data_IF_502190679305
#
_entry.id   IF_502190679305
#
_cell.length_a   1.000
_cell.length_b   1.000
_cell.length_c   1.000
_cell.angle_alpha   90.00
_cell.angle_beta   90.00
_cell.angle_gamma   90.00
#
_symmetry.space_group_name_H-M   'P 1'
#
loop_
_entity.id
_entity.type
_entity.pdbx_description
1 polymer ?
#
# COMPACT_ATOMS: atom_id res chain seq x y z
N UNK A 1 42.26 51.96 51.98
CA UNK A 1 42.63 50.48 51.52
C UNK A 1 42.12 50.11 50.19
N UNK A 2 41.56 50.84 49.20
CA UNK A 2 41.34 50.43 47.27
C UNK A 2 41.99 49.56 46.82
N UNK A 3 43.32 50.00 46.41
CA UNK A 3 44.29 49.93 45.56
C UNK A 3 44.50 48.00 45.34
N UNK A 4 44.44 47.56 46.43
CA UNK A 4 44.67 46.07 46.65
C UNK A 4 43.61 45.22 45.56
N UNK A 5 42.43 45.96 45.81
CA UNK A 5 40.65 45.37 45.37
C UNK A 5 40.73 45.27 44.09
N UNK A 6 41.12 46.46 43.78
CA UNK A 6 40.66 46.85 42.32
C UNK A 6 41.87 45.57 41.74
N UNK A 7 43.15 45.13 41.67
CA UNK A 7 44.17 44.89 41.53
C UNK A 7 43.84 43.04 40.85
N UNK A 8 43.08 42.55 42.24
CA UNK A 8 42.60 41.41 42.29
C UNK A 8 41.24 41.19 41.21
N UNK A 9 40.30 41.63 41.19
CA UNK A 9 39.16 42.13 39.86
C UNK A 9 39.89 41.87 38.75
N UNK A 10 40.90 42.80 38.32
CA UNK A 10 41.53 43.31 37.01
C UNK A 10 42.30 41.59 36.68
N UNK A 11 42.61 41.27 37.74
CA UNK A 11 43.37 39.69 37.34
C UNK A 11 41.92 38.48 37.03
N UNK A 12 40.78 38.86 38.15
CA UNK A 12 39.95 38.03 37.32
C UNK A 12 39.30 37.73 36.60
N UNK A 13 38.87 38.97 35.85
CA UNK A 13 38.59 39.69 34.54
C UNK A 13 39.33 39.07 33.45
N UNK A 14 40.59 39.24 33.58
CA UNK A 14 41.41 38.79 32.14
C UNK A 14 41.84 37.19 32.08
N UNK A 15 41.35 36.73 33.70
CA UNK A 15 41.45 35.06 33.50
C UNK A 15 39.96 34.63 33.33
N UNK A 16 38.70 35.13 33.38
CA UNK A 16 37.61 34.97 32.68
C UNK A 16 37.60 35.21 31.20
N UNK A 17 38.53 36.13 31.01
CA UNK A 17 38.59 36.43 29.30
C UNK A 17 38.95 35.44 28.65
N UNK A 18 39.91 35.24 29.29
CA UNK A 18 40.97 34.04 28.57
C UNK A 18 40.57 32.43 28.77
N UNK A 19 39.80 32.44 29.89
CA UNK A 19 38.48 31.10 29.57
C UNK A 19 37.46 31.34 28.61
N UNK A 20 37.10 32.30 28.81
CA UNK A 20 36.00 32.77 27.78
C UNK A 20 36.45 32.52 25.79
N UNK A 21 37.95 32.98 26.09
CA UNK A 21 38.69 32.71 24.29
C UNK A 21 39.02 31.77 24.07
N UNK A 22 39.53 30.75 24.80
CA UNK A 22 39.76 29.51 24.64
C UNK A 22 38.73 28.38 24.59
N UNK A 23 37.78 28.48 25.27
CA UNK A 23 35.91 27.47 25.18
C UNK A 23 35.54 28.52 23.95
N UNK A 24 35.68 29.62 23.59
CA UNK A 24 35.10 30.02 22.28
C UNK A 24 36.31 29.46 20.99
N UNK A 25 37.29 29.38 21.18
CA UNK A 25 38.27 28.53 19.90
C UNK A 25 38.20 27.01 20.05
N UNK A 26 37.95 26.61 21.34
CA UNK A 26 37.19 25.15 21.38
C UNK A 26 35.70 25.13 20.74
N UNK A 27 34.96 25.73 20.90
CA UNK A 27 33.42 25.79 20.04
C UNK A 27 33.39 25.88 18.90
N UNK A 28 34.72 27.10 18.03
CA UNK A 28 35.03 27.24 16.49
C UNK A 28 35.33 26.50 15.90
N UNK A 29 36.29 25.25 16.92
CA UNK A 29 36.83 24.14 16.01
C UNK A 29 36.01 23.04 15.99
N UNK A 30 35.19 23.14 16.96
CA UNK A 30 33.88 21.76 17.46
C UNK A 30 33.15 21.87 15.88
N UNK A 31 32.70 23.27 15.58
CA UNK A 31 31.70 23.60 14.71
C UNK A 31 32.62 23.67 12.82
N UNK A 32 34.16 23.90 13.40
CA UNK A 32 34.61 23.79 11.78
C UNK A 32 34.53 21.71 11.57
N UNK A 33 34.74 21.43 12.38
CA UNK A 33 34.71 19.71 11.72
C UNK A 33 33.77 19.23 12.00
N UNK A 34 32.61 20.04 12.80
CA UNK A 34 31.03 19.77 12.88
C UNK A 34 30.63 19.63 11.31
N UNK A 35 30.98 20.83 10.41
CA UNK A 35 31.11 21.11 9.01
C UNK A 35 31.36 20.46 8.36
N UNK A 36 32.58 20.00 8.16
CA UNK A 36 33.26 19.02 7.53
C UNK A 36 32.76 17.84 7.47
N UNK A 37 32.32 16.83 8.38
CA UNK A 37 31.33 16.01 8.80
C UNK A 37 30.06 16.10 8.01
N UNK A 38 29.78 17.27 7.89
CA UNK A 38 28.25 17.80 7.78
C UNK A 38 28.62 17.93 5.96
N UNK A 39 29.72 18.04 5.62
CA UNK A 39 29.89 18.45 4.07
C UNK A 39 30.48 17.36 3.30
N UNK A 40 30.87 16.12 4.43
CA UNK A 40 31.57 14.46 4.22
C UNK A 40 30.10 13.62 3.50
N UNK A 41 29.34 14.16 5.26
CA UNK A 41 27.96 13.08 5.27
C UNK A 41 27.28 13.70 3.79
N UNK A 42 27.11 14.72 3.51
CA UNK A 42 26.40 15.31 2.07
C UNK A 42 26.75 15.00 0.97
N UNK A 43 27.79 14.58 0.40
CA UNK A 43 28.68 13.85 -0.49
C UNK A 43 28.17 12.42 -0.73
N UNK A 44 28.37 11.85 0.90
CA UNK A 44 28.07 10.70 1.03
C UNK A 44 26.62 10.03 1.04
N UNK A 45 25.53 11.06 0.84
CA UNK A 45 23.92 11.14 0.78
C UNK A 45 23.61 11.43 -0.38
N UNK A 46 23.92 12.36 -1.21
CA UNK A 46 24.19 13.04 -2.38
C UNK A 46 23.76 11.89 -2.96
N UNK A 47 25.47 11.18 -3.63
CA UNK A 47 25.39 10.00 -4.80
C UNK A 47 24.59 8.82 -4.57
N UNK A 48 24.11 8.42 -3.16
CA UNK A 48 23.63 7.33 -3.21
C UNK A 48 22.04 7.58 -3.52
N UNK A 49 21.57 8.92 -3.49
CA UNK A 49 19.96 9.99 -3.68
C UNK A 49 20.09 9.83 -5.34
N UNK A 50 21.32 10.58 -6.00
CA UNK A 50 21.28 10.46 -7.15
C UNK A 50 21.20 9.32 -8.13
N UNK A 51 21.81 7.81 -7.54
CA UNK A 51 21.98 7.07 -8.20
C UNK A 51 20.86 6.46 -7.88
N UNK A 52 20.30 6.37 -7.25
CA UNK A 52 18.51 5.85 -6.91
C UNK A 52 17.96 7.21 -7.51
N UNK A 53 17.62 8.58 -7.59
CA UNK A 53 16.98 8.92 -8.59
C UNK A 53 16.90 8.71 -9.99
N UNK A 54 18.23 8.08 -10.73
CA UNK A 54 18.28 7.68 -11.89
C UNK A 54 17.87 6.48 -12.12
N UNK A 55 18.41 5.84 -10.64
CA UNK A 55 17.63 4.21 -10.93
C UNK A 55 15.76 4.24 -10.89
N UNK A 56 15.47 5.20 -9.91
CA UNK A 56 13.99 5.50 -10.36
C UNK A 56 14.08 6.02 -11.94
N UNK A 57 14.14 7.45 -12.56
CA UNK A 57 14.04 6.97 -14.18
C UNK A 57 14.03 6.42 -14.76
N UNK A 58 15.55 5.39 -14.74
CA UNK A 58 15.34 4.32 -15.38
C UNK A 58 13.96 3.54 -15.73
N UNK A 59 13.34 3.24 -14.10
CA UNK A 59 12.55 2.45 -14.04
C UNK A 59 11.34 2.80 -14.26
N UNK A 60 11.28 4.40 -14.51
CA UNK A 60 10.03 4.59 -14.83
C UNK A 60 9.86 5.10 -16.49
N UNK A 61 10.97 5.06 -17.40
CA UNK A 61 11.39 4.93 -18.79
C UNK A 61 11.02 3.55 -19.30
N UNK A 62 11.46 2.72 -18.46
CA UNK A 62 10.61 1.18 -18.87
C UNK A 62 9.64 0.70 -18.51
N UNK A 63 9.03 1.67 -17.60
CA UNK A 63 7.09 1.46 -17.38
C UNK A 63 6.52 2.25 -17.82
N UNK A 64 7.06 3.36 -18.21
CA UNK A 64 6.07 3.93 -19.20
C UNK A 64 6.07 3.35 -20.49
N UNK A 65 7.66 3.02 -21.01
CA UNK A 65 7.63 2.46 -22.17
C UNK A 65 6.74 1.10 -22.41
N UNK A 66 6.80 0.15 -21.66
CA UNK A 66 5.71 -1.17 -21.16
C UNK A 66 4.26 -1.09 -21.57
N UNK A 67 4.03 0.28 -20.60
CA UNK A 67 2.70 0.94 -20.67
C UNK A 67 2.02 1.79 -21.55
N UNK A 68 2.84 2.48 -22.57
CA UNK A 68 2.73 2.41 -23.95
C UNK A 68 2.71 1.48 -24.94
N UNK A 69 3.36 0.40 -24.73
CA UNK A 69 3.56 -0.62 -25.87
C UNK A 69 2.42 -1.39 -24.97
N UNK A 70 2.23 -1.11 -23.88
CA UNK A 70 0.77 -2.18 -23.69
C UNK A 70 -0.83 -1.47 -23.72
N UNK A 71 -0.18 0.03 -24.07
CA UNK A 71 -1.85 0.71 -23.82
C UNK A 71 -2.03 0.66 -25.38
N UNK A 72 -0.88 0.90 -26.44
CA UNK A 72 -0.91 1.21 -27.70
C UNK A 72 -1.60 -0.33 -28.43
N UNK A 73 -0.80 -1.43 -28.17
CA UNK A 73 -1.37 -3.01 -28.36
C UNK A 73 -3.52 -2.85 -27.59
N UNK A 74 -3.23 -2.14 -26.68
CA UNK A 74 -5.14 -2.48 -25.87
C UNK A 74 -6.24 -1.14 -26.96
N UNK A 75 -5.50 -0.55 -27.69
CA UNK A 75 -6.01 0.09 -28.26
C UNK A 75 -5.92 -0.38 -29.85
N UNK A 76 -5.01 -1.21 -30.37
CA UNK A 76 -5.16 -1.90 -31.41
C UNK A 76 -6.73 -2.91 -31.06
N UNK A 77 -6.00 -4.14 -30.04
CA UNK A 77 -7.51 -5.13 -29.62
C UNK A 77 -8.27 -4.38 -29.67
N UNK A 78 -8.82 -3.20 -29.06
CA UNK A 78 -10.01 -2.45 -29.16
C UNK A 78 -10.42 -1.87 -30.14
N UNK A 79 -9.72 -1.57 -31.33
CA UNK A 79 -10.39 -1.04 -33.07
C UNK A 79 -10.40 -2.26 -33.20
N UNK A 80 -9.41 -3.17 -33.09
CA UNK A 80 -10.08 -4.73 -33.73
C UNK A 80 -11.41 -5.48 -33.43
N UNK A 81 -11.66 -5.33 -31.74
CA UNK A 81 -13.16 -5.99 -31.00
C UNK A 81 -14.00 -4.53 -31.68
N UNK A 82 -13.84 -2.93 -31.92
CA UNK A 82 -14.79 -2.17 -32.46
C UNK A 82 -15.18 -2.62 -33.94
N UNK A 83 -14.18 -3.01 -34.66
CA UNK A 83 -14.44 -3.53 -36.32
C UNK A 83 -15.20 -4.58 -36.50
N UNK A 84 -14.81 -5.62 -35.47
CA UNK A 84 -15.17 -7.13 -35.57
C UNK A 84 -16.95 -6.86 -34.88
N UNK A 85 -17.46 -5.61 -33.97
CA UNK A 85 -18.40 -5.51 -33.37
C UNK A 85 -19.11 -5.00 -34.80
N UNK A 86 -19.06 -3.77 -34.94
CA UNK A 86 -19.34 -3.13 -36.01
C UNK A 86 -19.65 -3.77 -37.55
N UNK A 87 -18.87 -5.06 -37.94
CA UNK A 87 -18.95 -6.09 -39.02
C UNK A 87 -20.20 -6.58 -38.32
N UNK A 88 -20.22 -7.52 -36.49
CA UNK A 88 -21.37 -7.86 -36.27
C UNK A 88 -22.36 -7.48 -36.05
N UNK A 89 -22.57 -6.54 -35.82
CA UNK A 89 -23.76 -5.87 -35.81
C UNK A 89 -24.68 -5.63 -37.22
N UNK A 90 -24.05 -5.55 -38.53
CA UNK A 90 -24.21 -5.57 -39.45
C UNK A 90 -24.53 -4.23 -39.64
N UNK A 91 -23.75 -3.29 -39.40
CA UNK A 91 -23.22 -1.89 -40.83
C UNK A 91 -22.84 -3.08 -41.58
N UNK A 92 -23.95 -3.53 -42.64
CA UNK A 92 -24.34 -3.67 -43.77
C UNK A 92 -23.37 -2.44 -44.48
N UNK A 93 -22.01 -2.42 -45.68
CA UNK A 93 -21.50 -1.89 -46.41
C UNK A 93 -22.98 -1.03 -46.68
N UNK A 94 -22.20 0.70 -47.23
CA UNK A 94 -22.96 1.34 -47.49
C UNK A 94 -23.60 1.91 -48.95
N UNK A 95 -22.87 -0.03 -49.58
CA UNK A 95 -23.47 -0.84 -50.96
C UNK A 95 -24.29 -1.67 -50.82
N UNK A 96 -24.38 -2.11 -49.78
CA UNK A 96 -25.26 -3.38 -49.43
C UNK A 96 -26.68 -3.07 -48.61
N UNK A 97 -26.93 -1.41 -47.76
CA UNK A 97 -27.70 -0.88 -47.80
C UNK A 97 -28.46 -0.27 -48.83
N UNK A 98 -27.79 -0.19 -49.91
CA UNK A 98 -27.89 0.49 -50.92
C UNK A 98 -28.84 -0.74 -52.12
N UNK A 99 -28.39 -1.90 -52.01
CA UNK A 99 -28.61 -3.02 -52.63
C UNK A 99 -30.44 -3.49 -52.06
N UNK A 100 -30.74 -3.51 -51.08
CA UNK A 100 -31.58 -3.84 -50.19
C UNK A 100 -32.71 -2.96 -50.51
N UNK A 101 -32.33 -1.08 -50.79
CA UNK A 101 -33.43 -0.60 -50.93
C UNK A 101 -33.94 -0.19 -52.45
N UNK A 102 -33.28 -0.94 -53.21
CA UNK A 102 -33.62 -1.02 -54.96
C UNK A 102 -34.72 -2.29 -54.63
N UNK A 103 -34.00 -3.95 -53.99
CA UNK A 103 -35.30 -5.03 -53.57
C UNK A 103 -36.82 -4.43 -52.96
N UNK A 104 -36.60 -3.77 -51.91
CA UNK A 104 -37.43 -3.60 -51.23
C UNK A 104 -38.68 -2.50 -51.94
N UNK A 105 -38.27 -1.93 -52.73
CA UNK A 105 -39.39 -1.39 -53.61
C UNK A 105 -40.16 -2.00 -54.41
N UNK A 106 -40.02 -3.20 -54.61
CA UNK A 106 -40.59 -4.06 -55.48
C UNK A 106 -41.50 -4.78 -54.53
N UNK A 107 -41.57 -5.22 -53.71
CA UNK A 107 -42.74 -6.40 -52.83
C UNK A 107 -43.52 -4.70 -51.92
N UNK A 108 -43.18 -3.59 -52.08
CA UNK A 108 -44.56 -2.43 -51.21
C UNK A 108 -45.60 -2.69 -51.58
N UNK A 109 -46.32 -3.64 -52.10
CA UNK A 109 -48.04 -3.04 -53.27
C UNK A 109 -48.51 -3.97 -52.31
N UNK A 110 -48.64 -4.36 -51.55
CA UNK A 110 -49.88 -4.60 -50.31
C UNK A 110 -49.17 -4.61 -48.79
N UNK A 111 -49.79 -3.29 -48.46
CA UNK A 111 -50.43 -3.21 -47.48
C UNK A 111 -51.68 -3.09 -46.68
N UNK A 112 -52.35 -3.32 -45.83
CA UNK A 112 -51.77 -2.63 -44.45
C UNK A 112 -52.11 -3.85 -43.47
N UNK A 113 -52.38 -3.82 -42.29
CA UNK A 113 -52.60 -2.34 -41.38
C UNK A 113 -52.36 -2.68 -39.64
N UNK A 114 -52.48 -1.78 -39.28
CA UNK A 114 -52.94 -1.62 -37.22
C UNK A 114 -51.79 -2.52 -36.49
N UNK A 115 -51.07 -1.35 -35.80
CA UNK A 115 -51.16 -1.13 -34.56
C UNK A 115 -50.36 -1.32 -33.30
N UNK A 116 -48.86 -1.50 -32.87
CA UNK A 116 -48.70 -0.48 -31.70
C UNK A 116 -49.93 -0.03 -30.32
N UNK A 117 -49.43 0.03 -29.33
CA UNK A 117 -48.53 0.13 -29.03
C UNK A 117 -48.18 -0.42 -27.20
N UNK A 118 -46.69 -0.58 -26.51
CA UNK A 118 -46.37 -1.12 -25.46
C UNK A 118 -46.74 -0.14 -24.11
N UNK A 119 -46.95 -0.92 -23.00
CA UNK A 119 -46.29 0.14 -21.81
C UNK A 119 -45.23 -1.51 -21.06
N UNK A 120 -44.93 -0.43 -20.30
CA UNK A 120 -43.84 -0.93 -19.05
C UNK A 120 -44.37 0.01 -17.84
N UNK A 121 -43.76 -0.20 -16.64
CA UNK A 121 -42.61 -0.69 -15.65
C UNK A 121 -43.15 -0.78 -13.92
N UNK A 122 -42.55 -1.37 -13.30
CA UNK A 122 -42.40 -0.70 -11.92
C UNK A 122 -43.17 -1.07 -10.54
N UNK A 123 -43.05 -1.59 -9.37
CA UNK A 123 -42.46 -1.90 -8.34
C UNK A 123 -42.61 -2.05 -6.85
N UNK A 124 -41.42 -2.53 -6.42
CA UNK A 124 -42.23 -2.72 -4.83
C UNK A 124 -43.21 -3.44 -4.17
N UNK A 125 -43.38 -4.18 -2.93
CA UNK A 125 -42.99 -3.90 -2.08
C UNK A 125 -43.15 -5.33 -0.57
N UNK A 126 -42.89 -4.99 0.42
CA UNK A 126 -42.80 -5.99 1.64
C UNK A 126 -42.20 -6.99 1.95
N UNK A 127 -41.25 -7.30 2.90
CA UNK A 127 -41.02 -8.44 3.71
C UNK A 127 -41.56 -8.11 4.28
N UNK A 128 -41.82 -9.57 5.19
CA UNK A 128 -42.31 -10.06 6.75
C UNK A 128 -42.72 -11.13 6.89
N UNK A 129 -41.87 -11.58 8.24
CA UNK A 129 -42.58 -12.89 9.23
C UNK A 129 -41.57 -14.49 8.21
N UNK A 130 -40.90 -14.79 8.79
CA UNK A 130 -40.40 -15.25 10.68
C UNK A 130 -41.34 -16.52 10.74
N UNK A 131 -40.59 -17.83 11.08
CA UNK A 131 -41.02 -18.82 11.47
C UNK A 131 -39.42 -19.32 11.95
N UNK A 132 -39.55 -19.93 13.49
CA UNK A 132 -38.14 -20.32 13.58
C UNK A 132 -38.18 -21.98 13.83
N UNK A 133 -36.79 -22.68 13.40
CA UNK A 133 -36.77 -24.31 13.37
C UNK A 133 -36.20 -24.44 15.13
N UNK A 134 -36.50 -25.09 15.49
CA UNK A 134 -35.97 -26.03 17.11
C UNK A 134 -35.02 -26.41 17.13
N UNK A 135 -34.21 -25.94 17.81
CA UNK A 135 -32.57 -26.58 18.33
C UNK A 135 -33.34 -27.51 19.52
N UNK A 136 -32.71 -28.67 19.70
CA UNK A 136 -32.84 -29.61 20.53
C UNK A 136 -31.89 -29.16 21.78
N UNK A 137 -31.89 -28.98 22.90
CA UNK A 137 -31.42 -28.83 24.18
C UNK A 137 -30.82 -29.74 24.76
N UNK A 138 -29.31 -29.61 25.15
CA UNK A 138 -28.78 -30.74 26.06
C UNK A 138 -27.85 -29.81 27.24
N UNK A 139 -28.31 -29.87 28.35
CA UNK A 139 -27.08 -29.92 29.45
C UNK A 139 -25.90 -29.25 29.66
N UNK A 140 -25.37 -28.63 31.22
CA UNK A 140 -24.61 -27.37 31.45
C UNK A 140 -23.18 -28.34 31.64
N UNK A 141 -22.15 -27.87 31.77
CA UNK A 141 -21.00 -27.57 32.20
C UNK A 141 -20.23 -28.84 33.30
N UNK A 142 -19.65 -29.17 32.47
CA UNK A 142 -18.61 -30.31 33.18
C UNK A 142 -16.86 -29.28 33.46
N UNK A 143 -16.67 -29.50 34.61
CA UNK A 143 -15.02 -28.85 34.95
C UNK A 143 -14.26 -29.15 34.80
N UNK A 144 -13.40 -28.91 33.44
CA UNK A 144 -12.41 -30.00 33.88
C UNK A 144 -10.53 -28.73 34.04
N UNK A 145 -10.01 -29.29 35.01
CA UNK A 145 -8.10 -29.14 35.20
C UNK A 145 -7.41 -28.87 33.60
N UNK A 146 -6.62 -27.95 34.43
CA UNK A 146 -5.88 -27.17 33.20
C UNK A 146 -5.14 -28.52 32.38
N UNK A 147 -5.11 -28.31 31.16
CA UNK A 147 -4.55 -29.10 30.30
C UNK A 147 -3.12 -28.62 29.93
N UNK A 148 -2.15 -29.78 30.11
CA UNK A 148 -0.66 -29.00 29.96
C UNK A 148 -0.65 -28.41 28.97
N UNK A 149 0.14 -26.91 28.75
CA UNK A 149 0.58 -26.30 27.99
C UNK A 149 1.73 -27.21 26.56
N UNK A 150 0.56 -27.43 25.84
CA UNK A 150 1.06 -27.71 24.33
C UNK A 150 1.78 -26.43 24.01
N UNK A 151 2.80 -26.81 22.86
CA UNK A 151 3.39 -25.89 22.40
C UNK A 151 2.56 -24.67 22.00
N UNK A 152 2.81 -23.62 22.52
CA UNK A 152 2.30 -22.63 21.34
C UNK A 152 2.11 -22.54 20.19
N UNK A 153 1.18 -23.11 19.44
CA UNK A 153 1.24 -23.18 17.97
C UNK A 153 1.87 -22.00 17.56
N UNK A 154 3.18 -22.52 17.32
CA UNK A 154 4.11 -21.27 16.53
C UNK A 154 3.34 -20.58 15.31
N UNK A 155 2.96 -21.25 14.46
CA UNK A 155 1.94 -20.55 13.28
C UNK A 155 0.83 -19.60 13.46
N UNK A 156 0.24 -19.53 14.58
CA UNK A 156 -0.50 -19.02 14.88
C UNK A 156 -0.29 -17.46 15.61
N UNK A 157 0.15 -16.87 13.91
CA UNK A 157 0.57 -15.45 14.12
C UNK A 157 -0.47 -14.42 14.96
N UNK A 158 -1.95 -14.83 15.04
CA UNK A 158 -2.89 -14.02 15.62
C UNK A 158 -2.65 -13.80 17.46
N UNK A 159 -1.85 -14.29 17.86
CA UNK A 159 -1.13 -14.69 19.13
C UNK A 159 -0.50 -13.40 19.41
N UNK A 160 0.36 -12.57 18.50
CA UNK A 160 0.34 -11.12 18.23
C UNK A 160 0.18 -10.01 18.30
N UNK A 161 0.01 -9.63 19.51
CA UNK A 161 -1.11 -8.14 19.44
C UNK A 161 -0.47 -6.97 17.55
N UNK A 162 -1.37 -7.10 17.08
CA UNK A 162 -1.53 -6.18 16.02
C UNK A 162 -1.89 -6.91 14.90
N UNK A 163 -1.45 -7.96 14.64
CA UNK A 163 -1.71 -9.06 13.82
C UNK A 163 -3.47 -9.28 13.98
N UNK A 164 -3.83 -8.92 12.86
CA UNK A 164 -5.77 -8.85 12.49
C UNK A 164 -5.42 -10.35 12.33
N UNK A 165 -6.44 -11.29 12.08
CA UNK A 165 -7.08 -12.61 11.52
C UNK A 165 -6.46 -12.49 9.97
N UNK A 166 -7.14 -11.23 9.35
CA UNK A 166 -6.90 -10.76 7.94
C UNK A 166 -5.16 -10.60 7.26
N UNK A 167 -4.97 -9.93 7.85
CA UNK A 167 -3.09 -10.01 8.42
C UNK A 167 -2.68 -11.56 8.82
N UNK A 168 -2.97 -11.73 9.19
CA UNK A 168 -2.41 -13.32 9.38
C UNK A 168 -1.96 -14.39 8.74
N UNK A 169 -3.71 -14.07 7.95
CA UNK A 169 -3.42 -15.10 6.53
C UNK A 169 -3.33 -14.18 5.21
N UNK A 170 -2.63 -13.21 5.04
CA UNK A 170 -1.65 -12.24 4.57
C UNK A 170 -0.44 -12.92 4.61
N UNK A 171 0.06 -13.19 5.66
CA UNK A 171 1.29 -13.68 5.68
C UNK A 171 1.44 -14.94 5.62
N UNK A 172 0.63 -15.56 6.13
CA UNK A 172 0.52 -17.16 5.73
C UNK A 172 0.65 -17.67 4.93
N UNK A 173 0.33 -16.71 3.12
CA UNK A 173 0.27 -16.56 2.11
C UNK A 173 1.29 -16.21 1.75
N UNK A 174 1.84 -15.11 2.17
CA UNK A 174 2.98 -14.45 1.87
C UNK A 174 4.14 -15.88 2.75
N UNK A 175 4.19 -16.70 2.79
CA UNK A 175 4.93 -17.80 3.83
C UNK A 175 5.74 -17.43 5.37
N UNK A 176 5.44 -16.24 5.56
CA UNK A 176 5.36 -16.22 6.93
C UNK A 176 4.42 -16.56 7.61
N UNK A 177 5.27 -18.29 8.40
CA UNK A 177 4.29 -19.07 8.88
C UNK A 177 4.07 -19.73 10.37
N UNK A 178 5.57 -18.59 11.32
CA UNK A 178 6.07 -19.26 12.32
C UNK A 178 6.39 -17.65 12.69
N UNK A 179 5.63 -17.66 14.51
CA UNK A 179 5.84 -16.27 15.79
C UNK A 179 7.52 -16.16 15.42
N UNK A 180 8.50 -17.16 15.56
CA UNK A 180 10.04 -16.50 15.19
C UNK A 180 10.12 -16.03 14.01
N UNK A 181 9.60 -16.03 12.73
CA UNK A 181 9.85 -15.15 11.89
C UNK A 181 9.40 -13.57 11.88
N UNK A 182 8.79 -13.66 12.82
CA UNK A 182 8.75 -12.06 12.77
C UNK A 182 9.06 -11.63 14.16
N UNK A 183 9.50 -12.63 14.88
CA UNK A 183 10.34 -11.80 15.92
C UNK A 183 12.09 -11.41 15.51
N UNK A 184 11.90 -12.44 14.89
CA UNK A 184 13.56 -12.50 14.12
C UNK A 184 13.56 -12.72 12.61
N UNK A 185 13.17 -11.96 11.86
CA UNK A 185 13.30 -11.99 10.22
C UNK A 185 14.31 -11.75 9.56
N UNK A 186 14.57 -13.49 8.82
CA UNK A 186 15.11 -13.13 7.61
C UNK A 186 15.32 -12.20 6.96
N UNK A 187 16.28 -12.12 5.84
CA UNK A 187 15.92 -10.72 4.46
C UNK A 187 14.92 -11.17 3.59
N UNK A 188 14.51 -12.45 3.13
CA UNK A 188 13.47 -12.66 3.00
C UNK A 188 11.57 -12.90 3.12
N UNK A 189 11.97 -12.43 4.21
CA UNK A 189 10.94 -12.25 5.56
C UNK A 189 10.24 -10.55 5.92
N UNK A 190 11.82 -10.40 5.70
CA UNK A 190 11.55 -8.47 6.27
C UNK A 190 11.11 -7.80 4.80
N UNK A 191 11.66 -8.27 3.75
CA UNK A 191 10.90 -8.02 2.22
C UNK A 191 9.44 -8.25 2.46
N UNK A 192 8.75 -9.28 2.86
CA UNK A 192 6.94 -9.74 2.50
C UNK A 192 6.45 -8.68 3.83
N UNK A 193 7.66 -8.81 4.80
CA UNK A 193 7.03 -8.54 5.94
C UNK A 193 6.95 -6.59 5.57
N UNK A 194 7.44 -5.94 4.75
CA UNK A 194 7.45 -4.51 4.66
C UNK A 194 6.44 -4.14 3.41
N UNK A 195 5.68 -5.18 2.72
CA UNK A 195 4.63 -5.72 1.96
C UNK A 195 3.25 -4.82 2.59
N UNK A 196 3.47 -5.17 4.21
CA UNK A 196 2.47 -4.69 5.59
C UNK A 196 2.80 -3.39 6.01
N UNK A 197 3.74 -3.13 5.70
CA UNK A 197 4.28 -1.58 6.64
C UNK A 197 3.19 -0.71 6.99
N UNK A 198 2.12 -1.04 6.13
CA UNK A 198 0.57 0.15 5.90
C UNK A 198 0.07 -0.24 6.99
N UNK A 199 0.19 -1.43 7.62
CA UNK A 199 -0.55 -2.07 8.77
C UNK A 199 -0.66 -1.14 10.25
N UNK A 200 -1.71 -0.79 10.72
CA UNK A 200 -1.66 -0.19 12.15
C UNK A 200 -1.07 -0.97 13.07
N UNK A 201 0.30 -0.71 13.37
CA UNK A 201 1.03 -1.55 14.98
C UNK A 201 2.33 -2.27 14.05
N UNK A 202 2.40 -2.26 12.57
CA UNK A 202 3.30 -3.05 12.60
C UNK A 202 5.00 -3.00 12.88
N UNK A 203 5.25 -1.99 13.09
CA UNK A 203 6.73 -1.66 13.89
C UNK A 203 6.51 -2.37 15.68
N UNK A 204 5.17 -2.70 16.38
CA UNK A 204 5.35 -2.83 17.32
C UNK A 204 4.81 -4.84 16.99
N UNK A 205 4.40 -5.22 15.84
CA UNK A 205 4.83 -6.87 15.73
C UNK A 205 6.19 -7.74 16.06
N UNK A 206 7.29 -7.08 15.80
CA UNK A 206 8.40 -8.24 16.07
C UNK A 206 8.73 -7.78 17.24
N UNK A 207 8.25 -6.78 18.25
CA UNK A 207 8.28 -6.65 19.57
C UNK A 207 7.49 -7.50 20.64
N UNK A 208 6.66 -7.43 19.75
CA UNK A 208 5.55 -8.12 20.59
C UNK A 208 5.42 -9.95 20.21
N UNK A 209 6.03 -10.19 19.33
CA UNK A 209 5.99 -11.97 18.90
C UNK A 209 7.58 -11.73 19.44
N UNK A 210 8.23 -11.55 19.95
CA UNK A 210 9.84 -11.38 20.89
C UNK A 210 9.04 -11.99 22.38
N UNK A 211 7.95 -11.71 22.39
CA UNK A 211 7.12 -11.45 24.02
C UNK A 211 6.69 -12.68 23.87
N UNK A 212 5.64 -13.68 22.61
CA UNK A 212 4.82 -14.79 22.43
C UNK A 212 5.38 -15.79 22.02
N UNK A 213 6.80 -15.88 21.71
CA UNK A 213 7.95 -16.62 21.21
C UNK A 213 8.71 -17.48 22.54
#
# INVERSE_FOLDING_TARGET
MGKKAKSSVDKIVKKVNKEFEKTSSQIENLIGDAMKQFDTLQHQVQDPVRKLMKEIDELREREMKRFSDEFERRMDEFHELQSSVLERLGVASKEDIRKAEKESKKELKKAPAANKPAKKPAEKTAAKKVAPKKAPAKKPAAKKTPAAKKPADRSNLTLVKGIGPATAKKMQEAGITSIDQIADPSAADQEKLSAFSNIKGFDQLTAEAKKVN
#
